data_IF_266274233259
#
_entry.id   IF_266274233259
#
_cell.length_a   1.000
_cell.length_b   1.000
_cell.length_c   1.000
_cell.angle_alpha   90.00
_cell.angle_beta   90.00
_cell.angle_gamma   90.00
#
_symmetry.space_group_name_H-M   'P 1'
#
loop_
_entity.id
_entity.type
_entity.pdbx_description
1 polymer ?
#
# COMPACT_ATOMS: atom_id res chain seq x y z
N UNK A 1 20.13 1.68 -5.21
CA UNK A 1 20.04 2.42 -3.97
C UNK A 1 18.81 2.14 -3.26
N UNK A 2 18.65 1.94 -2.17
CA UNK A 2 17.52 0.43 -1.43
C UNK A 2 16.58 2.05 -1.18
N UNK A 3 14.79 1.73 -1.80
CA UNK A 3 14.03 2.17 -1.28
C UNK A 3 13.72 3.18 -0.18
N UNK A 4 13.60 2.47 1.01
CA UNK A 4 14.21 3.13 2.18
C UNK A 4 15.18 4.62 2.43
N UNK A 5 15.52 4.45 1.38
CA UNK A 5 16.29 5.67 1.63
C UNK A 5 15.81 7.07 0.95
N UNK A 6 14.84 6.96 -0.06
CA UNK A 6 14.50 8.18 -0.60
C UNK A 6 12.51 7.55 -0.51
N UNK A 7 12.08 6.73 -0.59
CA UNK A 7 10.50 6.72 -0.31
C UNK A 7 10.24 6.34 0.87
N UNK A 8 9.82 7.36 1.56
CA UNK A 8 9.65 7.78 2.57
C UNK A 8 7.52 7.94 2.91
N UNK A 9 7.29 6.82 3.84
CA UNK A 9 5.68 6.62 4.16
C UNK A 9 5.71 7.49 5.38
N UNK A 10 4.70 8.56 5.73
CA UNK A 10 4.15 8.48 6.98
C UNK A 10 2.85 8.76 7.63
N UNK A 11 2.01 8.81 8.56
CA UNK A 11 0.74 8.87 8.60
C UNK A 11 0.21 9.72 9.83
N UNK A 12 -0.63 10.01 10.45
CA UNK A 12 -1.86 10.61 11.23
C UNK A 12 -2.67 9.54 11.35
N UNK A 13 -3.83 10.75 12.20
CA UNK A 13 -5.03 10.24 12.59
C UNK A 13 -5.81 10.05 11.36
N UNK A 14 -5.39 11.55 10.27
CA UNK A 14 -6.39 11.76 9.12
C UNK A 14 -5.76 11.24 7.44
N UNK A 15 -4.65 11.38 7.61
CA UNK A 15 -3.72 11.08 6.46
C UNK A 15 -2.38 9.94 6.41
N UNK A 16 -2.80 9.71 4.87
CA UNK A 16 -1.19 8.97 4.54
C UNK A 16 -0.49 10.04 3.81
N UNK A 17 0.73 9.99 4.17
CA UNK A 17 1.43 11.07 3.16
C UNK A 17 2.79 10.55 2.54
N UNK A 18 2.96 10.87 1.31
CA UNK A 18 4.50 10.04 0.40
C UNK A 18 5.30 11.07 0.25
N UNK A 19 6.31 10.81 0.56
CA UNK A 19 7.37 11.95 0.16
C UNK A 19 8.52 11.17 -0.24
N UNK A 20 8.74 11.40 -1.74
CA UNK A 20 9.34 10.29 -2.60
C UNK A 20 9.98 11.02 -3.59
N UNK A 21 11.69 10.62 -3.26
CA UNK A 21 12.67 11.88 -3.57
C UNK A 21 13.87 10.96 -4.34
N UNK A 22 13.33 9.95 -5.79
CA UNK A 22 14.32 9.24 -6.17
C UNK A 22 15.77 9.83 -6.79
N UNK A 23 16.69 9.33 -6.69
CA UNK A 23 18.20 9.45 -6.94
C UNK A 23 18.07 9.88 -8.50
N UNK A 24 18.01 11.25 -8.74
CA UNK A 24 18.71 11.70 -10.39
C UNK A 24 17.28 12.07 -11.14
N UNK A 25 15.84 12.54 -10.34
CA UNK A 25 14.71 12.59 -10.71
C UNK A 25 14.54 13.62 -9.49
N UNK A 26 13.55 14.22 -10.57
CA UNK A 26 12.65 15.40 -8.88
C UNK A 26 11.80 14.21 -7.93
N UNK A 27 11.95 15.01 -7.03
CA UNK A 27 11.40 14.10 -6.06
C UNK A 27 9.81 14.99 -6.03
N UNK A 28 8.80 14.61 -5.53
CA UNK A 28 7.52 14.52 -5.45
C UNK A 28 7.03 14.23 -3.71
N UNK A 29 5.70 14.93 -3.57
CA UNK A 29 5.08 14.49 -2.29
C UNK A 29 3.42 14.65 -2.86
N UNK A 30 2.26 13.63 -1.93
CA UNK A 30 1.29 13.77 -2.06
C UNK A 30 0.51 13.08 -0.64
N UNK A 31 -0.77 13.15 -0.66
CA UNK A 31 -1.28 12.26 0.50
C UNK A 31 -2.78 11.67 0.32
N UNK A 32 -2.88 10.68 1.25
CA UNK A 32 -4.55 10.57 0.63
C UNK A 32 -5.06 10.27 1.87
N UNK A 33 -6.38 10.35 2.34
CA UNK A 33 -7.25 10.78 3.30
C UNK A 33 -7.61 9.25 3.62
N UNK A 34 -7.57 8.48 4.91
CA UNK A 34 -7.86 7.19 5.33
C UNK A 34 -9.30 7.13 5.08
N UNK A 35 -10.33 7.94 5.38
CA UNK A 35 -11.83 7.78 5.15
C UNK A 35 -11.75 7.78 3.52
N UNK A 36 -11.21 7.81 3.16
CA UNK A 36 -11.63 7.97 1.06
C UNK A 36 -10.97 6.73 0.36
N UNK A 37 -10.10 5.61 1.31
CA UNK A 37 -9.96 4.26 1.13
C UNK A 37 -10.75 3.33 0.84
N UNK A 38 -11.64 2.77 -0.45
CA UNK A 38 -12.28 2.06 -0.42
C UNK A 38 -11.91 0.44 -0.90
N UNK A 39 -10.80 0.45 -1.46
CA UNK A 39 -9.56 -0.76 -1.36
C UNK A 39 -8.98 -1.04 -1.49
N UNK A 40 -8.66 -1.57 -1.03
CA UNK A 40 -6.77 -2.37 -0.72
C UNK A 40 -6.28 -3.51 -1.14
N UNK A 41 -5.46 -3.53 -2.12
CA UNK A 41 -5.05 -5.04 -2.38
C UNK A 41 -3.11 -4.80 -2.22
N UNK A 42 -2.91 -6.00 -2.01
CA UNK A 42 -1.91 -6.27 -1.75
C UNK A 42 -1.31 -7.93 -2.82
N UNK A 43 -0.16 -7.07 -3.41
CA UNK A 43 1.09 -8.16 -4.51
C UNK A 43 2.14 -8.69 -4.06
N UNK A 44 2.22 -9.69 -3.36
CA UNK A 44 3.50 -10.21 -2.69
C UNK A 44 4.37 -10.30 -4.38
N UNK A 45 5.42 -9.62 -3.73
CA UNK A 45 6.75 -9.55 -4.53
C UNK A 45 7.53 -11.34 -4.76
N UNK A 46 8.47 -10.71 -5.14
CA UNK A 46 9.50 -12.48 -5.56
C UNK A 46 10.49 -12.05 -5.30
N UNK A 47 12.11 -12.72 -5.79
CA UNK A 47 13.66 -12.78 -5.12
C UNK A 47 13.39 -11.11 -6.11
N UNK A 48 12.90 -10.18 -7.07
CA UNK A 48 12.95 -9.80 -7.81
C UNK A 48 12.54 -8.51 -7.88
N UNK A 49 11.24 -8.11 -7.46
CA UNK A 49 10.05 -7.32 -7.62
C UNK A 49 9.97 -7.56 -5.61
N UNK A 50 9.65 -6.00 -5.62
CA UNK A 50 9.10 -5.79 -4.21
C UNK A 50 7.53 -6.00 -4.12
N UNK A 51 7.44 -6.06 -2.47
CA UNK A 51 6.08 -6.09 -2.09
C UNK A 51 5.28 -5.01 -2.59
N UNK A 52 4.33 -5.35 -2.97
CA UNK A 52 3.43 -4.06 -3.50
C UNK A 52 2.02 -3.92 -3.27
N UNK A 53 1.67 -2.63 -2.33
CA UNK A 53 0.59 -1.96 -1.31
C UNK A 53 -0.26 -1.06 -2.54
N UNK A 54 -1.27 -1.58 -3.03
CA UNK A 54 -2.06 -1.00 -3.60
C UNK A 54 -3.45 0.09 -3.42
N UNK A 55 -3.52 1.08 -3.09
CA UNK A 55 -4.58 1.35 -2.32
C UNK A 55 -5.78 2.70 -3.22
N UNK A 56 -6.84 2.14 -3.12
CA UNK A 56 -7.61 2.89 -4.48
C UNK A 56 -8.57 3.72 -2.90
N UNK A 57 -8.94 4.69 -3.73
CA UNK A 57 -9.67 5.58 -3.25
C UNK A 57 -10.79 6.35 -4.17
N UNK A 58 -11.66 6.79 -3.16
CA UNK A 58 -13.41 7.54 -4.17
C UNK A 58 -12.70 8.58 -4.79
N UNK A 59 -11.24 9.59 -4.68
CA UNK A 59 -10.99 10.54 -4.92
C UNK A 59 -10.30 10.54 -6.99
N UNK A 60 -10.00 9.21 -6.97
CA UNK A 60 -9.34 8.94 -8.65
C UNK A 60 -9.00 7.41 -8.76
N UNK A 61 -9.37 7.14 -10.37
CA UNK A 61 -9.62 5.46 -10.49
C UNK A 61 -8.50 4.55 -10.60
N UNK A 62 -6.92 5.76 -10.43
CA UNK A 62 -5.79 4.94 -10.16
C UNK A 62 -5.71 4.68 -8.87
N UNK A 63 -4.83 3.70 -8.63
CA UNK A 63 -4.24 3.06 -7.00
C UNK A 63 -3.21 4.13 -6.81
N UNK A 64 -3.01 4.17 -5.35
CA UNK A 64 -1.97 4.66 -4.93
C UNK A 64 -0.65 3.34 -4.90
N UNK A 65 0.14 3.52 -5.63
CA UNK A 65 1.12 2.44 -5.66
C UNK A 65 2.00 2.48 -4.29
N UNK A 66 2.65 1.94 -3.41
CA UNK A 66 3.31 1.93 -2.10
C UNK A 66 3.84 0.39 -2.08
N UNK A 67 5.26 0.31 -2.19
CA UNK A 67 6.37 -0.21 -2.14
C UNK A 67 6.25 -0.86 -0.41
N UNK A 68 6.84 -2.07 -0.27
CA UNK A 68 6.64 -2.21 1.64
C UNK A 68 8.16 -2.17 1.63
N UNK A 69 9.11 -1.92 1.34
CA UNK A 69 10.39 -1.60 1.17
C UNK A 69 10.46 -0.34 1.38
N UNK A 70 9.47 0.45 1.00
CA UNK A 70 9.57 2.29 1.51
C UNK A 70 9.96 2.39 2.90
N UNK A 71 10.25 3.37 3.54
CA UNK A 71 10.99 3.50 4.93
C UNK A 71 9.16 3.59 5.26
N UNK A 72 8.64 2.90 6.48
CA UNK A 72 7.24 3.32 7.16
C UNK A 72 6.01 2.58 6.46
N UNK A 73 6.88 2.10 5.38
CA UNK A 73 5.49 1.29 4.36
C UNK A 73 4.76 -0.05 5.65
N UNK A 74 6.06 -0.84 6.04
CA UNK A 74 5.75 -2.42 6.82
C UNK A 74 4.88 -1.31 8.46
N UNK A 75 5.44 -0.15 8.50
CA UNK A 75 3.66 0.19 9.64
C UNK A 75 2.80 0.66 9.15
N UNK A 76 2.72 1.17 8.00
CA UNK A 76 1.35 1.31 7.11
C UNK A 76 0.42 0.31 7.18
N UNK A 77 0.97 -0.92 6.92
CA UNK A 77 -0.09 -2.23 6.56
C UNK A 77 -0.03 -2.32 7.74
N UNK A 78 0.35 -2.42 8.73
CA UNK A 78 -0.15 -2.83 10.21
C UNK A 78 -1.18 -1.78 10.46
N UNK A 79 -1.55 -0.54 10.37
CA UNK A 79 -2.37 0.50 10.43
C UNK A 79 -4.28 0.39 9.34
N UNK A 80 -3.23 -0.19 8.04
CA UNK A 80 -4.80 -0.80 7.51
C UNK A 80 -5.35 -1.78 8.29
N UNK A 81 -5.06 -2.65 8.20
CA UNK A 81 -5.08 -4.02 8.81
C UNK A 81 -6.35 -3.66 10.63
N UNK A 82 -5.20 -2.82 11.29
CA UNK A 82 -5.77 -2.48 12.62
C UNK A 82 -6.95 -1.29 12.26
N UNK A 83 -7.35 -0.24 11.72
CA UNK A 83 -8.38 0.36 11.17
C UNK A 83 -9.56 -0.64 10.04
N UNK A 84 -9.01 -2.19 10.25
CA UNK A 84 -10.21 -2.93 9.55
C UNK A 84 -10.45 -2.06 7.51
N UNK A 85 -9.44 -1.60 6.98
CA UNK A 85 -9.21 -1.43 5.63
C UNK A 85 -8.98 -2.52 4.65
N UNK A 86 -7.87 -3.53 6.01
CA UNK A 86 -7.72 -5.38 5.32
C UNK A 86 -8.00 -5.78 6.22
N UNK A 87 -8.57 -7.07 5.57
CA UNK A 87 -8.99 -8.58 6.27
C UNK A 87 -7.51 -9.01 7.05
N UNK A 88 -8.01 -9.13 8.31
CA UNK A 88 -6.35 -9.69 9.27
C UNK A 88 -5.94 -10.91 8.54
N UNK A 89 -7.11 -12.13 8.74
CA UNK A 89 -7.19 -13.51 8.24
C UNK A 89 -6.40 -13.58 6.82
N UNK A 90 -6.71 -12.77 5.75
CA UNK A 90 -6.53 -12.34 4.38
C UNK A 90 -4.72 -12.33 4.42
N UNK A 91 -4.51 -11.36 5.38
CA UNK A 91 -2.90 -10.84 5.47
C UNK A 91 -2.33 -11.74 6.20
N UNK A 92 -2.81 -12.55 7.16
CA UNK A 92 -2.12 -13.95 7.36
C UNK A 92 -1.86 -15.14 6.65
N UNK A 93 -2.63 -14.95 6.17
CA UNK A 93 -3.14 -15.82 4.36
C UNK A 93 -2.00 -16.05 3.50
N UNK A 94 -1.77 -14.66 3.22
CA UNK A 94 -0.84 -14.02 1.90
C UNK A 94 0.35 -13.78 2.76
N UNK A 95 1.13 -14.18 3.68
CA UNK A 95 2.24 -13.94 4.07
C UNK A 95 3.43 -15.50 3.15
N UNK A 96 2.66 -16.62 3.24
CA UNK A 96 3.38 -17.50 2.75
C UNK A 96 3.45 -17.50 1.24
N UNK A 97 2.72 -16.71 0.47
CA UNK A 97 2.69 -16.26 -0.83
C UNK A 97 3.38 -15.41 -1.75
N UNK A 98 3.53 -15.83 -2.88
CA UNK A 98 4.92 -15.29 -3.72
C UNK A 98 4.11 -14.53 -5.25
N UNK A 99 3.44 -14.82 -5.28
CA UNK A 99 2.47 -14.43 -6.69
C UNK A 99 1.04 -14.50 -6.15
N UNK A 100 0.72 -13.66 -7.25
CA UNK A 100 -1.31 -13.07 -7.20
C UNK A 100 -1.35 -11.69 -6.59
N UNK A 101 -3.04 -11.39 -6.90
CA UNK A 101 -3.12 -9.93 -6.45
C UNK A 101 -4.24 -10.18 -5.43
N UNK A 102 -3.93 -9.98 -3.71
CA UNK A 102 -4.86 -9.76 -3.25
C UNK A 102 -5.97 -8.73 -2.41
N UNK A 103 -6.91 -8.73 -2.96
CA UNK A 103 -7.95 -7.15 -2.37
C UNK A 103 -8.93 -7.56 -1.10
N UNK A 104 -9.16 -6.42 -0.99
CA UNK A 104 -10.04 -6.29 0.14
C UNK A 104 -10.68 -4.64 0.31
N UNK A 105 -12.22 -4.90 0.06
CA UNK A 105 -13.04 -6.24 0.06
C UNK A 105 -12.70 -6.31 -1.72
N UNK A 106 -13.25 -7.80 -1.57
CA UNK A 106 -13.21 -8.67 -2.75
C UNK A 106 -13.83 -7.57 -3.66
N UNK A 107 -13.68 -8.11 -5.16
CA UNK A 107 -14.45 -7.57 -5.88
C UNK A 107 -16.32 -8.25 -5.81
N UNK A 108 -16.92 -8.14 -5.65
CA UNK A 108 -18.23 -8.31 -5.88
C UNK A 108 -18.37 -9.29 -7.02
N UNK A 109 -18.02 -10.39 -7.27
CA UNK A 109 -18.09 -11.56 -8.13
C UNK A 109 -20.29 -11.38 -8.82
N UNK A 110 -20.32 -10.27 -9.27
CA UNK A 110 -21.30 -10.90 -9.89
C UNK A 110 -21.69 -11.93 -10.67
N UNK A 111 -22.44 -12.82 -10.43
CA UNK A 111 -23.17 -13.99 -10.82
C UNK A 111 -23.56 -13.97 -11.61
#
# INVERSE_FOLDING_TARGET
>A
MSLDTWYFISFDGDYIYRNVNPPGQNGWNDKLRWQDIIRVCFHPGNFLEPDELYIFTNEREESYLIPLEADGAQKLWGELIERNLFDAELAIKIMSMTDGLYCWPEEDKKM
#
